data_IF_196541100812
#
_entry.id   IF_196541100812
#
_cell.length_a   1.000
_cell.length_b   1.000
_cell.length_c   1.000
_cell.angle_alpha   90.00
_cell.angle_beta   90.00
_cell.angle_gamma   90.00
#
_symmetry.space_group_name_H-M   'P 1'
#
loop_
_entity.id
_entity.type
_entity.pdbx_description
1 polymer ?
2 non-polymer ?
3 non-polymer ?
4 non-polymer ?
5 water ?
#
# COMPACT_ATOMS: atom_id res chain seq x y z
N UNK A 6 0.06 13.52 2.55
CA UNK A 6 -0.10 11.98 2.46
C UNK A 6 -1.35 11.60 1.67
N UNK A 7 -1.16 10.79 0.63
CA UNK A 7 -2.24 10.41 -0.26
C UNK A 7 -3.21 9.48 0.47
N UNK A 8 -2.65 8.62 1.31
CA UNK A 8 -3.46 7.65 1.98
C UNK A 8 -3.17 7.71 3.44
N UNK A 9 -4.13 7.22 4.18
CA UNK A 9 -4.05 7.09 5.61
C UNK A 9 -4.32 5.70 6.09
N UNK A 10 -3.99 5.51 7.32
CA UNK A 10 -4.14 4.22 7.96
C UNK A 10 -5.55 3.70 7.81
N UNK A 11 -5.64 2.47 7.39
CA UNK A 11 -6.90 1.83 7.21
C UNK A 11 -7.54 2.02 5.86
N UNK A 12 -7.03 2.91 5.03
CA UNK A 12 -7.59 3.00 3.66
C UNK A 12 -7.47 1.68 2.97
N UNK A 13 -8.46 1.35 2.17
CA UNK A 13 -8.42 0.13 1.35
C UNK A 13 -7.87 0.54 0.01
N UNK A 14 -6.79 -0.12 -0.40
CA UNK A 14 -6.11 0.15 -1.66
C UNK A 14 -5.77 -1.08 -2.41
N UNK A 15 -5.47 -0.87 -3.68
CA UNK A 15 -4.98 -1.94 -4.53
C UNK A 15 -3.90 -1.52 -5.44
N UNK A 16 -3.07 -2.47 -5.87
CA UNK A 16 -2.14 -2.24 -6.94
C UNK A 16 -2.85 -1.88 -8.25
N UNK A 17 -2.36 -0.83 -8.94
CA UNK A 17 -2.97 -0.39 -10.15
C UNK A 17 -2.69 -1.31 -11.32
N UNK A 18 -1.55 -1.99 -11.31
CA UNK A 18 -1.11 -2.70 -12.52
C UNK A 18 -0.06 -3.73 -12.13
N UNK A 19 0.27 -4.67 -13.01
CA UNK A 19 1.29 -5.72 -12.72
C UNK A 19 0.82 -6.67 -11.63
N UNK A 20 1.74 -7.03 -10.73
CA UNK A 20 1.43 -7.94 -9.65
C UNK A 20 0.29 -7.33 -8.80
N UNK A 21 -0.70 -8.12 -8.54
CA UNK A 21 -1.85 -7.71 -7.76
C UNK A 21 -1.57 -7.71 -6.24
N UNK A 22 -2.21 -6.76 -5.57
CA UNK A 22 -2.24 -6.72 -4.10
C UNK A 22 -3.44 -5.84 -3.67
N UNK A 23 -4.16 -6.23 -2.62
CA UNK A 23 -5.28 -5.43 -2.18
C UNK A 23 -5.49 -5.66 -0.70
N UNK A 24 -5.75 -4.57 -0.01
CA UNK A 24 -6.05 -4.60 1.40
C UNK A 24 -5.87 -3.25 2.03
N UNK A 25 -5.54 -3.19 3.30
CA UNK A 25 -5.53 -1.92 4.01
C UNK A 25 -4.16 -1.38 4.26
N UNK A 26 -4.08 -0.06 4.19
CA UNK A 26 -2.85 0.66 4.56
C UNK A 26 -2.61 0.44 6.07
N UNK A 27 -1.43 -0.07 6.37
CA UNK A 27 -0.97 -0.39 7.71
C UNK A 27 0.34 0.29 8.10
N UNK A 28 0.90 1.06 7.19
CA UNK A 28 2.13 1.72 7.48
C UNK A 28 2.61 2.55 6.32
N UNK A 29 3.80 3.12 6.48
CA UNK A 29 4.39 4.20 5.66
C UNK A 29 5.89 3.95 5.65
N UNK A 30 6.55 4.28 4.55
CA UNK A 30 8.03 4.38 4.50
C UNK A 30 8.46 5.46 3.48
N UNK A 31 9.69 5.94 3.64
CA UNK A 31 10.21 6.90 2.72
C UNK A 31 11.71 6.70 2.57
N UNK A 32 12.12 6.65 1.32
CA UNK A 32 13.50 6.56 0.92
C UNK A 32 13.71 7.50 -0.22
N UNK A 33 14.94 7.70 -0.65
CA UNK A 33 15.16 8.56 -1.82
C UNK A 33 14.50 8.05 -3.08
N UNK A 34 14.55 6.74 -3.28
CA UNK A 34 13.92 6.10 -4.44
C UNK A 34 12.44 6.10 -4.34
N UNK A 35 11.93 6.00 -3.11
CA UNK A 35 10.49 5.98 -2.87
C UNK A 35 10.09 6.94 -1.73
N UNK A 36 9.98 8.22 -2.08
CA UNK A 36 9.87 9.20 -1.00
C UNK A 36 8.47 9.14 -0.36
N UNK A 37 7.51 8.49 -1.02
CA UNK A 37 6.19 8.28 -0.40
C UNK A 37 5.75 6.85 -0.65
N UNK A 38 5.91 6.01 0.35
CA UNK A 38 5.65 4.57 0.23
C UNK A 38 4.68 4.16 1.28
N UNK A 39 4.02 3.04 1.01
CA UNK A 39 2.98 2.48 1.91
C UNK A 39 3.13 0.98 2.13
N UNK A 40 2.90 0.54 3.36
CA UNK A 40 2.75 -0.91 3.68
C UNK A 40 1.27 -1.27 3.63
N UNK A 41 0.90 -2.35 2.91
CA UNK A 41 -0.46 -2.76 2.68
C UNK A 41 -0.57 -4.21 3.15
N UNK A 42 -1.46 -4.47 4.11
CA UNK A 42 -1.71 -5.80 4.63
C UNK A 42 -2.76 -6.42 3.72
N UNK A 43 -2.48 -7.58 3.17
CA UNK A 43 -3.49 -8.24 2.35
C UNK A 43 -4.79 -8.57 3.11
N UNK A 44 -5.89 -8.23 2.44
CA UNK A 44 -7.22 -8.66 2.87
C UNK A 44 -7.53 -10.12 2.64
N UNK A 45 -6.79 -10.75 1.76
CA UNK A 45 -7.02 -12.14 1.44
C UNK A 45 -6.13 -13.02 2.27
N UNK A 46 -4.97 -12.47 2.65
CA UNK A 46 -3.91 -13.20 3.33
C UNK A 46 -3.52 -12.44 4.61
N UNK A 47 -4.34 -12.56 5.66
CA UNK A 47 -4.04 -11.74 6.83
C UNK A 47 -2.65 -11.99 7.42
N UNK A 48 -2.00 -10.91 7.85
CA UNK A 48 -0.66 -10.93 8.40
C UNK A 48 0.44 -10.64 7.34
N UNK A 49 0.12 -10.88 6.05
CA UNK A 49 1.11 -10.69 5.01
C UNK A 49 1.02 -9.25 4.57
N UNK A 50 2.19 -8.62 4.52
CA UNK A 50 2.29 -7.20 4.25
C UNK A 50 3.28 -7.00 3.12
N UNK A 51 2.91 -6.20 2.12
CA UNK A 51 3.87 -5.75 1.08
C UNK A 51 3.94 -4.26 1.06
N UNK A 52 5.05 -3.77 0.53
CA UNK A 52 5.27 -2.30 0.53
C UNK A 52 5.45 -1.84 -0.92
N UNK A 53 4.88 -0.67 -1.20
CA UNK A 53 4.79 -0.11 -2.58
C UNK A 53 4.92 1.43 -2.58
N UNK A 54 5.49 2.00 -3.67
CA UNK A 54 5.45 3.45 -3.82
C UNK A 54 3.98 3.86 -4.05
N UNK A 55 3.65 5.05 -3.62
CA UNK A 55 2.31 5.62 -3.76
C UNK A 55 1.77 5.55 -5.17
N UNK A 56 2.62 5.79 -6.15
CA UNK A 56 2.19 5.74 -7.57
C UNK A 56 1.70 4.37 -8.03
N UNK A 57 2.10 3.30 -7.34
CA UNK A 57 1.66 1.99 -7.64
C UNK A 57 0.25 1.70 -7.14
N UNK A 58 -0.29 2.54 -6.25
CA UNK A 58 -1.50 2.20 -5.52
C UNK A 58 -2.66 3.11 -5.82
N UNK A 59 -3.86 2.56 -5.67
CA UNK A 59 -5.03 3.37 -5.75
C UNK A 59 -6.02 2.95 -4.70
N UNK A 60 -6.72 3.95 -4.17
CA UNK A 60 -7.75 3.75 -3.13
C UNK A 60 -9.08 3.21 -3.71
N UNK A 61 -9.78 2.29 -3.03
CA UNK A 61 -11.01 1.72 -3.60
C UNK A 61 -12.14 1.85 -2.58
X LIG B 1 9.96 -7.07 3.40
X LIG B 1 9.37 -6.57 2.17
X LIG B 1 7.89 -6.92 2.07
X LIG B 1 6.58 -5.73 -1.32
X LIG B 1 6.87 -5.17 -2.55
X LIG B 1 7.65 -8.34 1.96
X LIG B 1 7.11 -6.19 0.97
X LIG B 1 7.67 -6.03 -0.42
X LIG C 1 12.60 9.62 -9.39
X LIG C 1 12.93 8.72 -8.20
X LIG C 1 12.53 9.34 -6.94
X LIG C 1 12.23 7.37 -8.44
X LIG C 1 14.43 8.49 -8.14
X LIG D 1 -7.45 8.11 5.88
X LIG D 1 -7.44 9.55 6.35
X LIG D 1 -8.76 9.71 6.92
X LIG D 1 -6.41 9.71 7.44
X LIG D 1 -7.14 10.61 5.26
X LIG D 1 -5.70 10.73 4.70
X LIG D 1 -4.72 11.39 5.55
X LIG D 1 -5.70 11.46 3.33
X LIG E 1 14.15 10.67 2.31
X LIG E 1 14.62 9.26 2.60
X LIG E 1 15.37 11.52 1.95
X LIG E 1 13.06 10.66 1.25
X LIG E 1 13.46 11.20 3.56
#
# INVERSE_FOLDING_TARGET
>A
VFPSDATFGMGDRVRKKSGAAWQGQIVGWYCTNLTPEGYAVESEAHPGSVQIYPVAALERIN
>B hetero
1 D49 O7 C8 C9 O10 C11 O35 C36 C37
>C hetero
1 MRD C1 C2 O2 CM C3
>D hetero
1 MRD C1 C2 O2 CM C3 C4 O4 C5
>E hetero
1 PO4 P O1 O2 O3 O4
#
